data_IF_989267384229
#
_entry.id   IF_989267384229
#
_cell.length_a   1.000
_cell.length_b   1.000
_cell.length_c   1.000
_cell.angle_alpha   90.00
_cell.angle_beta   90.00
_cell.angle_gamma   90.00
#
_symmetry.space_group_name_H-M   'P 1'
#
loop_
_entity.id
_entity.type
_entity.pdbx_description
1 polymer ?
#
# COMPACT_ATOMS: atom_id res chain seq x y z
N UNK A 1 -1.32 15.80 3.55
CA UNK A 1 -2.28 14.41 4.02
C UNK A 1 -3.87 14.65 3.67
N UNK A 2 -4.32 15.60 3.71
CA UNK A 2 -6.06 15.52 3.86
C UNK A 2 -6.33 15.38 2.61
N UNK A 3 -6.04 15.97 1.78
CA UNK A 3 -6.84 15.67 0.11
C UNK A 3 -7.42 14.48 -0.07
N UNK A 4 -6.79 13.08 0.08
CA UNK A 4 -7.54 11.85 -0.07
C UNK A 4 -8.36 11.16 0.76
N UNK A 5 -8.26 11.84 2.02
CA UNK A 5 -9.73 11.56 2.85
C UNK A 5 -10.67 12.66 2.51
N UNK A 6 -10.30 13.82 1.80
CA UNK A 6 -11.90 14.90 1.54
C UNK A 6 -12.50 13.82 0.25
N UNK A 7 -11.33 12.86 -0.62
CA UNK A 7 -11.81 12.31 -1.51
C UNK A 7 -12.67 10.97 -1.41
N UNK A 8 -12.58 10.53 0.02
CA UNK A 8 -13.27 9.12 0.39
C UNK A 8 -14.53 9.28 0.79
N UNK A 9 -14.56 10.77 1.56
CA UNK A 9 -15.38 11.30 1.97
C UNK A 9 -16.83 11.56 1.29
N UNK A 10 -16.19 12.68 0.52
CA UNK A 10 -17.04 13.00 -0.96
C UNK A 10 -17.26 11.87 -1.54
N UNK A 11 -16.56 10.88 -1.82
CA UNK A 11 -17.23 9.67 -2.55
C UNK A 11 -18.00 8.99 -2.03
N UNK A 12 -18.07 9.35 -0.35
CA UNK A 12 -19.06 8.15 0.38
C UNK A 12 -20.20 9.00 -0.17
N UNK A 13 -20.22 9.99 0.12
CA UNK A 13 -21.55 11.07 0.45
C UNK A 13 -22.37 10.74 -0.91
N UNK A 14 -21.56 11.20 -2.22
CA UNK A 14 -22.09 10.90 -3.47
C UNK A 14 -22.71 10.17 -3.56
N UNK A 15 -22.26 8.69 -3.73
CA UNK A 15 -22.49 7.49 -3.43
C UNK A 15 -24.35 7.28 -2.64
N UNK A 16 -24.17 7.68 -1.64
CA UNK A 16 -25.37 7.50 -0.60
C UNK A 16 -26.64 8.19 -1.03
N UNK A 17 -25.84 9.34 -1.89
CA UNK A 17 -27.06 10.68 -2.47
C UNK A 17 -27.40 9.13 -3.42
N UNK A 18 -26.73 8.83 -4.56
CA UNK A 18 -26.96 8.18 -5.92
C UNK A 18 -27.59 7.00 -5.48
N UNK A 19 -27.71 6.65 -4.34
CA UNK A 19 -28.26 5.09 -3.83
C UNK A 19 -29.76 5.49 -3.47
N UNK A 20 -29.71 6.60 -2.45
CA UNK A 20 -31.35 6.74 -2.27
C UNK A 20 -32.04 7.16 -3.06
N UNK A 21 -31.47 7.95 -4.22
CA UNK A 21 -32.66 8.45 -5.09
C UNK A 21 -32.64 7.04 -6.16
N UNK A 22 -32.01 6.19 -6.00
CA UNK A 22 -32.16 4.80 -6.76
C UNK A 22 -33.02 3.89 -5.98
N UNK A 23 -33.50 4.46 -4.73
CA UNK A 23 -34.73 3.63 -3.74
C UNK A 23 -33.74 2.28 -3.20
N UNK A 24 -32.16 2.77 -2.89
CA UNK A 24 -31.13 1.55 -2.26
C UNK A 24 -30.91 1.80 -1.28
N UNK A 25 -30.85 1.19 0.36
CA UNK A 25 -30.54 1.42 1.33
C UNK A 25 -29.17 1.91 1.41
N UNK A 26 -29.07 3.23 2.40
CA UNK A 26 -27.97 4.01 2.27
C UNK A 26 -26.81 3.24 3.78
N UNK A 27 -27.45 2.33 4.55
CA UNK A 27 -26.56 1.77 5.69
C UNK A 27 -25.60 1.12 5.20
N UNK A 28 -25.06 0.43 3.69
CA UNK A 28 -24.18 0.12 3.35
C UNK A 28 -22.49 1.30 3.28
N UNK A 29 -22.81 2.47 3.04
CA UNK A 29 -22.26 3.64 3.00
C UNK A 29 -21.75 3.56 4.83
N UNK A 30 -22.57 3.55 5.64
CA UNK A 30 -21.91 3.92 7.06
C UNK A 30 -20.13 2.81 7.36
N UNK A 31 -20.59 1.67 6.63
CA UNK A 31 -19.35 0.65 6.38
C UNK A 31 -18.13 1.39 6.20
N UNK A 32 -18.19 1.92 5.00
CA UNK A 32 -17.20 2.99 4.05
C UNK A 32 -16.73 4.19 5.44
N UNK A 33 -17.71 4.58 6.04
CA UNK A 33 -17.06 5.85 6.67
C UNK A 33 -16.08 5.41 8.17
N UNK A 34 -17.24 4.07 8.39
CA UNK A 34 -16.12 3.33 9.80
C UNK A 34 -14.70 3.23 9.22
N UNK A 35 -14.67 2.66 7.78
CA UNK A 35 -13.51 1.77 7.50
C UNK A 35 -12.44 3.01 7.43
N UNK A 36 -12.80 4.23 6.82
CA UNK A 36 -12.32 5.56 6.80
C UNK A 36 -11.57 5.94 8.48
N UNK A 37 -12.05 5.82 9.20
CA UNK A 37 -11.87 6.20 10.61
C UNK A 37 -11.07 5.06 11.03
N UNK A 38 -11.12 3.84 11.04
CA UNK A 38 -10.30 2.56 11.17
C UNK A 38 -8.83 2.54 10.51
N UNK A 39 -9.11 3.14 8.94
CA UNK A 39 -7.65 3.82 8.43
C UNK A 39 -7.47 4.77 8.91
N UNK A 40 -7.66 5.68 9.26
CA UNK A 40 -7.23 7.23 10.03
C UNK A 40 -6.30 6.63 11.09
N UNK A 41 -7.36 6.53 12.25
CA UNK A 41 -6.07 5.84 13.32
C UNK A 41 -5.21 4.46 12.86
N UNK A 42 -5.66 3.85 12.35
CA UNK A 42 -3.80 2.95 12.01
C UNK A 42 -2.77 4.18 11.43
N UNK A 43 -3.14 4.81 10.20
CA UNK A 43 -2.54 5.67 9.88
C UNK A 43 -1.66 6.84 11.07
N UNK A 44 -2.44 7.15 11.85
CA UNK A 44 -2.11 7.74 13.31
C UNK A 44 -1.25 7.17 14.03
N UNK A 45 -1.82 5.64 14.39
CA UNK A 45 -0.98 4.95 14.88
C UNK A 45 0.63 4.59 14.48
N UNK A 46 0.78 4.52 13.23
CA UNK A 46 1.91 4.29 12.44
C UNK A 46 2.76 5.39 12.44
N UNK A 47 2.24 6.19 12.62
CA UNK A 47 2.92 7.83 12.75
C UNK A 47 3.73 8.00 14.00
N UNK A 48 3.46 7.06 14.86
CA UNK A 48 3.36 7.52 16.10
C UNK A 48 4.99 6.63 16.40
N UNK A 49 5.09 5.36 15.75
CA UNK A 49 6.21 4.60 15.97
C UNK A 49 7.26 5.23 15.49
N UNK A 50 7.28 5.64 14.64
CA UNK A 50 8.54 6.75 14.19
C UNK A 50 9.21 6.61 12.88
N UNK A 51 9.74 6.87 11.91
CA UNK A 51 10.18 7.17 11.04
C UNK A 51 11.53 5.72 10.68
N UNK A 52 12.60 5.77 11.80
CA UNK A 52 13.29 4.91 11.84
C UNK A 52 12.86 3.41 11.93
N UNK A 53 12.08 3.29 13.19
CA UNK A 53 11.75 1.65 13.11
C UNK A 53 10.84 1.41 12.46
N UNK A 54 9.66 2.11 11.77
CA UNK A 54 9.16 1.94 10.42
C UNK A 54 10.04 1.21 9.31
N UNK A 55 10.87 2.52 9.30
CA UNK A 55 12.08 1.79 8.21
C UNK A 55 12.89 0.56 8.50
N UNK A 56 13.16 0.59 9.30
CA UNK A 56 13.83 -0.92 9.80
C UNK A 56 12.86 -2.31 10.14
N UNK A 57 11.65 -2.40 10.34
CA UNK A 57 10.45 -3.10 9.82
C UNK A 57 9.94 -3.21 8.31
N UNK A 58 10.58 -2.19 7.27
CA UNK A 58 9.90 -2.08 6.24
C UNK A 58 9.58 -3.33 5.38
N UNK A 59 11.14 -4.15 5.03
CA UNK A 59 11.05 -5.40 4.29
C UNK A 59 10.73 -6.31 5.34
N UNK A 60 10.78 -6.99 6.40
CA UNK A 60 9.99 -8.24 6.89
C UNK A 60 8.31 -7.51 7.09
N UNK A 61 8.01 -6.31 7.26
CA UNK A 61 6.00 -6.04 7.07
C UNK A 61 5.95 -6.03 5.52
N UNK A 62 6.45 -6.26 4.54
CA UNK A 62 6.28 -5.83 3.49
C UNK A 62 6.43 -7.92 2.91
N UNK A 63 7.47 -8.02 3.59
CA UNK A 63 7.01 -10.12 2.97
C UNK A 63 5.87 -10.42 3.97
N UNK A 64 5.63 -10.02 5.19
CA UNK A 64 4.66 -10.85 5.81
C UNK A 64 3.38 -10.25 4.86
N UNK A 65 3.38 -9.07 4.69
CA UNK A 65 1.88 -8.22 3.53
C UNK A 65 1.97 -9.18 2.84
N UNK A 66 3.02 -9.88 1.59
CA UNK A 66 2.86 -10.94 0.68
C UNK A 66 1.87 -11.76 0.76
N UNK A 67 2.55 -12.63 2.19
CA UNK A 67 2.43 -13.90 2.74
C UNK A 67 0.98 -13.48 2.75
N UNK A 68 0.61 -12.70 3.38
CA UNK A 68 -0.89 -12.81 4.12
C UNK A 68 -1.72 -12.16 2.63
N UNK A 69 -1.31 -11.33 1.80
CA UNK A 69 -2.14 -11.78 0.48
C UNK A 69 -2.03 -12.91 -0.11
N UNK A 70 -1.42 -13.75 -0.39
CA UNK A 70 -1.07 -15.14 -0.55
C UNK A 70 -1.86 -16.28 -0.40
N UNK A 71 -2.55 -15.60 1.22
CA UNK A 71 -3.27 -17.03 1.76
C UNK A 71 -4.90 -16.55 1.11
N UNK A 72 -5.18 -15.29 0.56
CA UNK A 72 -6.47 -15.08 -0.19
C UNK A 72 -7.11 -15.97 -1.82
N UNK A 73 -5.59 -16.48 -2.46
CA UNK A 73 -5.53 -17.81 -2.95
C UNK A 73 -6.49 -18.75 -2.75
N UNK A 74 -6.02 -19.39 -1.94
CA UNK A 74 -7.12 -20.81 -1.25
C UNK A 74 -8.43 -20.33 -0.83
N UNK A 75 -8.83 -18.92 -0.75
CA UNK A 75 -10.18 -17.94 -0.56
C UNK A 75 -10.87 -18.53 -1.80
N UNK A 76 -12.32 -18.94 -1.64
CA UNK A 76 -13.21 -18.24 -2.43
C UNK A 76 -13.11 -17.11 -3.08
N UNK A 77 -13.24 -17.20 -4.36
CA UNK A 77 -13.02 -15.35 -5.55
C UNK A 77 -14.28 -15.30 -5.34
N UNK A 78 -14.62 -13.83 -5.29
CA UNK A 78 -15.65 -12.91 -5.57
C UNK A 78 -16.07 -12.67 -6.97
N UNK A 79 -16.43 -13.23 -8.28
CA UNK A 79 -16.77 -13.41 -9.56
C UNK A 79 -15.32 -14.11 -9.84
N UNK A 80 -14.95 -15.01 -9.62
CA UNK A 80 -13.40 -15.16 -9.85
C UNK A 80 -12.19 -14.54 -9.48
N UNK A 81 -12.08 -13.73 -8.73
CA UNK A 81 -11.37 -12.75 -7.82
C UNK A 81 -10.92 -13.07 -6.81
N UNK A 82 -9.73 -13.25 -6.45
CA UNK A 82 -9.01 -13.83 -5.18
C UNK A 82 -8.67 -12.76 -4.22
N UNK A 83 -9.51 -12.17 -4.03
CA UNK A 83 -9.05 -10.69 -3.23
C UNK A 83 -9.76 -10.31 -1.74
N UNK A 84 -10.44 -11.28 -1.02
CA UNK A 84 -10.94 -10.96 0.11
C UNK A 84 -10.70 -11.85 1.02
N UNK A 85 -10.02 -11.27 1.93
CA UNK A 85 -10.09 -12.33 3.13
C UNK A 85 -11.13 -12.44 4.37
N UNK A 86 -11.71 -13.47 4.48
CA UNK A 86 -13.20 -13.02 5.15
C UNK A 86 -12.43 -13.03 6.83
N UNK A 87 -12.96 -11.76 7.24
CA UNK A 87 -13.33 -11.86 9.19
C UNK A 87 -14.53 -11.85 9.81
N UNK A 88 -14.55 -13.20 9.79
CA UNK A 88 -16.25 -12.95 10.64
C UNK A 88 -17.31 -12.21 9.65
N UNK A 89 -18.15 -11.55 9.69
CA UNK A 89 -18.58 -10.93 9.19
C UNK A 89 -18.57 -10.02 8.45
N UNK A 90 -17.00 -9.43 8.31
CA UNK A 90 -16.79 -8.20 7.19
C UNK A 90 -15.64 -9.14 6.35
N UNK A 91 -15.29 -8.38 5.25
CA UNK A 91 -14.36 -9.36 4.18
C UNK A 91 -13.54 -8.07 4.07
N UNK A 92 -11.87 -7.99 4.20
CA UNK A 92 -10.92 -7.46 3.94
C UNK A 92 -10.44 -7.78 2.54
N UNK A 93 -10.29 -6.62 1.93
CA UNK A 93 -9.76 -6.79 0.67
C UNK A 93 -8.04 -6.50 1.21
N UNK A 94 -7.79 -6.99 0.80
CA UNK A 94 -6.06 -7.82 0.59
C UNK A 94 -5.16 -6.89 0.45
N UNK A 95 -5.54 -6.85 -1.21
CA UNK A 95 -4.35 -6.01 -1.91
C UNK A 95 -4.30 -4.60 -0.97
N UNK A 96 -5.44 -3.84 -1.19
CA UNK A 96 -5.91 -2.21 -0.55
C UNK A 96 -5.15 -2.57 1.05
N UNK A 97 -5.21 -3.45 1.75
CA UNK A 97 -4.96 -3.30 3.22
C UNK A 97 -3.02 -3.63 3.10
N UNK A 98 -2.65 -4.46 2.26
CA UNK A 98 -1.29 -5.08 2.21
C UNK A 98 -0.17 -4.81 1.33
N UNK A 99 -0.77 -4.08 0.38
CA UNK A 99 0.26 -4.27 -0.91
C UNK A 99 1.22 -2.31 -0.47
N UNK A 100 0.74 -1.15 0.66
CA UNK A 100 1.21 -0.56 1.13
C UNK A 100 2.45 -0.42 1.60
N UNK A 101 2.42 -1.86 2.26
CA UNK A 101 3.31 -2.25 2.87
C UNK A 101 4.39 -3.03 2.20
N UNK A 102 4.20 -3.61 1.29
CA UNK A 102 5.05 -3.89 -0.08
C UNK A 102 5.88 -3.05 -0.50
N UNK A 103 4.87 -1.47 -1.12
CA UNK A 103 5.73 -0.46 -1.72
C UNK A 103 6.65 -0.05 -0.56
N UNK A 104 6.51 0.19 0.48
CA UNK A 104 7.12 0.50 1.21
C UNK A 104 8.50 -0.31 1.72
N UNK A 105 8.17 -1.37 1.37
CA UNK A 105 9.94 -2.52 1.58
C UNK A 105 10.55 -2.24 0.55
N UNK A 106 10.03 -2.06 -0.86
CA UNK A 106 10.74 -2.12 -2.35
C UNK A 106 11.51 -0.81 -1.65
N UNK A 107 10.34 0.23 -2.04
CA UNK A 107 11.76 1.50 -1.86
C UNK A 107 12.36 1.97 -1.31
N UNK A 108 12.17 1.14 0.39
CA UNK A 108 13.69 1.22 1.25
C UNK A 108 14.11 0.00 0.51
N UNK A 109 14.47 -0.76 -0.20
CA UNK A 109 15.37 -1.89 -0.22
C UNK A 109 16.39 -0.69 -1.32
N UNK A 110 15.35 -0.35 -2.37
CA UNK A 110 15.82 0.11 -3.73
C UNK A 110 16.64 1.24 -3.04
N UNK A 111 16.21 2.17 -1.74
CA UNK A 111 16.90 3.21 -1.52
C UNK A 111 18.15 3.23 -0.40
N UNK A 112 18.32 1.89 -0.12
CA UNK A 112 20.04 1.18 0.58
C UNK A 112 20.46 0.40 -0.81
N UNK A 113 20.27 0.93 -1.99
CA UNK A 113 21.11 0.32 -2.91
C UNK A 113 21.15 -1.03 -3.22
N UNK A 114 19.81 -1.76 -3.37
CA UNK A 114 19.58 -3.23 -2.53
C UNK A 114 18.25 -2.88 -4.20
N UNK A 115 18.34 -2.86 -5.13
CA UNK A 115 17.86 -2.71 -6.27
C UNK A 115 17.20 -4.05 -6.39
N UNK A 116 17.93 -4.84 -6.69
CA UNK A 116 17.17 -6.18 -6.82
C UNK A 116 16.12 -6.66 -6.28
N UNK A 117 16.37 -6.65 -4.57
CA UNK A 117 15.56 -6.92 -3.76
C UNK A 117 14.07 -5.97 -3.72
N UNK A 118 14.46 -4.69 -4.17
CA UNK A 118 13.03 -4.07 -4.28
C UNK A 118 12.39 -4.49 -5.31
N UNK A 119 13.17 -4.65 -6.56
CA UNK A 119 12.71 -5.16 -8.05
C UNK A 119 11.91 -6.28 -7.42
N UNK A 120 12.24 -7.25 -7.22
CA UNK A 120 12.13 -8.73 -6.69
C UNK A 120 10.55 -8.40 -5.80
N UNK A 121 10.32 -7.83 -4.50
CA UNK A 121 9.25 -7.60 -4.18
C UNK A 121 8.07 -6.91 -5.21
N UNK A 122 8.37 -5.93 -5.61
CA UNK A 122 7.54 -6.18 -6.65
C UNK A 122 6.70 -6.69 -7.73
N UNK A 123 7.84 -7.80 -8.54
CA UNK A 123 7.67 -8.75 -9.15
C UNK A 123 6.82 -9.57 -8.64
N UNK A 124 6.93 -10.31 -7.51
CA UNK A 124 6.46 -10.96 -6.19
C UNK A 124 4.95 -10.48 -5.92
N UNK A 125 4.69 -9.14 -5.93
CA UNK A 125 3.35 -8.38 -5.31
C UNK A 125 2.11 -8.74 -7.06
N UNK A 126 3.25 -8.10 -8.37
CA UNK A 126 2.61 -8.45 -9.50
C UNK A 126 2.15 -9.83 -10.07
N UNK A 127 3.33 -10.53 -9.44
CA UNK A 127 2.78 -12.31 -9.78
C UNK A 127 1.28 -12.45 -8.97
N UNK A 128 1.07 -11.96 -8.02
CA UNK A 128 0.37 -12.55 -7.12
C UNK A 128 -1.44 -11.59 -7.38
N UNK A 129 -0.93 -10.45 -7.72
CA UNK A 129 -2.03 -9.99 -8.81
C UNK A 129 -2.70 -10.62 -9.76
N UNK A 130 -1.72 -10.64 -11.02
CA UNK A 130 -1.78 -11.83 -11.88
C UNK A 130 -2.09 -13.34 -11.67
N UNK A 131 -2.03 -14.46 -10.43
CA UNK A 131 -2.56 -15.66 -10.02
C UNK A 131 -4.15 -14.96 -9.25
N UNK A 132 -4.63 -13.46 -8.46
CA UNK A 132 -5.83 -13.55 -7.93
C UNK A 132 -6.75 -12.83 -8.68
N UNK A 133 -6.71 -13.11 -10.39
CA UNK A 133 -6.80 -12.20 -11.79
C UNK A 133 -7.43 -10.77 -11.08
N UNK A 134 -6.65 -10.01 -10.12
CA UNK A 134 -6.97 -8.49 -10.10
C UNK A 134 -6.34 -7.54 -11.00
N UNK A 135 -6.97 -7.58 -12.22
CA UNK A 135 -6.37 -6.35 -13.02
C UNK A 135 -6.35 -5.14 -12.55
N UNK A 136 -7.45 -4.18 -11.76
CA UNK A 136 -7.13 -3.06 -11.15
C UNK A 136 -6.50 -2.83 -10.01
N UNK A 137 -5.91 -3.94 -9.62
CA UNK A 137 -4.91 -3.70 -8.35
C UNK A 137 -3.45 -4.15 -9.27
N UNK A 138 -3.45 -5.31 -10.19
CA UNK A 138 -2.50 -5.01 -10.50
C UNK A 138 -1.34 -3.51 -11.82
N UNK A 139 -2.53 -3.54 -12.41
CA UNK A 139 -2.23 -1.58 -12.67
C UNK A 139 -2.12 -0.39 -11.77
N UNK A 140 -2.53 -0.72 -11.00
CA UNK A 140 -2.27 0.84 -9.84
C UNK A 140 -0.88 0.10 -9.27
N UNK A 141 -0.63 -1.33 -8.79
CA UNK A 141 0.88 -1.25 -8.20
C UNK A 141 1.89 -0.72 -9.39
N UNK A 142 1.55 -1.60 -10.82
CA UNK A 142 2.16 -0.94 -11.79
C UNK A 142 2.72 0.42 -11.72
N UNK A 143 1.83 1.10 -11.21
CA UNK A 143 2.04 2.96 -11.52
C UNK A 143 2.42 3.11 -9.75
N UNK A 144 2.22 2.47 -8.92
CA UNK A 144 3.00 2.79 -7.86
C UNK A 144 4.47 2.95 -7.90
N UNK A 145 5.01 1.53 -8.46
CA UNK A 145 5.83 1.08 -8.53
C UNK A 145 7.06 1.47 -9.34
N UNK A 146 6.34 2.18 -10.62
CA UNK A 146 6.76 3.44 -11.79
C UNK A 146 7.04 4.74 -11.13
N UNK A 147 6.32 4.95 -10.17
CA UNK A 147 6.37 6.41 -8.59
C UNK A 147 7.96 6.35 -8.19
N UNK A 148 7.86 4.94 -7.63
CA UNK A 148 8.96 4.46 -6.19
C UNK A 148 10.01 4.53 -7.54
N UNK A 149 10.68 4.39 -8.51
CA UNK A 149 11.79 4.12 -9.39
C UNK A 149 11.65 5.63 -9.64
N UNK A 150 10.92 6.16 -10.30
CA UNK A 150 11.40 7.23 -10.40
C UNK A 150 11.96 8.12 -9.26
N UNK A 151 10.96 8.64 -8.21
CA UNK A 151 11.87 8.69 -7.00
C UNK A 151 12.84 8.80 -6.13
N UNK A 152 12.77 7.66 -5.91
CA UNK A 152 13.94 7.45 -5.39
C UNK A 152 15.39 7.52 -5.90
N UNK A 153 15.61 7.37 -6.94
CA UNK A 153 16.81 7.84 -7.83
C UNK A 153 16.71 9.42 -8.24
N UNK A 154 16.25 10.05 -7.56
CA UNK A 154 16.14 11.74 -7.48
C UNK A 154 16.20 12.07 -6.36
N UNK A 155 16.59 11.21 -5.15
CA UNK A 155 17.05 12.05 -4.63
C UNK A 155 19.05 11.90 -4.56
N UNK A 156 19.74 13.46 -4.50
CA UNK A 156 21.19 13.55 -4.75
C UNK A 156 21.73 12.45 -3.52
N UNK A 157 22.57 11.49 -3.68
CA UNK A 157 23.46 11.13 -3.29
C UNK A 157 24.61 12.16 -2.70
N UNK A 158 24.39 12.74 -1.43
CA UNK A 158 25.66 13.57 -1.21
C UNK A 158 26.70 13.12 -1.26
N UNK A 159 27.60 13.54 -2.24
CA UNK A 159 28.73 13.33 -2.36
C UNK A 159 29.47 13.27 -0.99
N UNK A 160 30.40 12.76 -0.93
CA UNK A 160 31.24 12.80 0.41
C UNK A 160 32.01 13.51 0.79
N UNK A 161 31.42 14.80 1.69
CA UNK A 161 31.95 16.07 2.50
C UNK A 161 33.32 15.46 2.89
N UNK A 162 34.27 15.90 2.64
CA UNK A 162 35.28 15.48 3.65
C UNK A 162 36.68 14.66 3.05
N UNK A 163 37.25 14.36 1.76
CA UNK A 163 38.85 14.08 1.79
C UNK A 163 39.51 14.93 1.12
N UNK A 164 39.29 16.44 1.79
CA UNK A 164 40.30 16.84 0.98
C UNK A 164 40.38 18.52 1.81
N UNK A 165 41.77 18.23 3.08
CA UNK A 165 42.20 18.75 3.94
C UNK A 165 42.86 18.33 4.88
N UNK A 166 44.20 17.32 4.62
CA UNK A 166 45.40 17.28 5.66
C UNK A 166 46.46 17.17 4.17
N UNK A 167 46.49 17.90 3.92
CA UNK A 167 48.37 18.21 3.44
C UNK A 167 48.43 19.72 2.72
N UNK A 168 48.57 19.85 3.89
CA UNK A 168 49.66 21.26 3.80
C UNK A 168 51.05 20.87 4.56
N UNK A 169 51.95 21.49 4.12
CA UNK A 169 53.45 21.05 4.67
C UNK A 169 53.76 21.20 6.15
#
# INVERSE_FOLDING_TARGET
MVAPFLAIAFASAMGATIARRAGLPAAPFFTNVAGLAAGLLLAGGVKRLGGPRVRSLAVPLGLLALLLMATTLVSPGSAGVHRWLPIGSLSLHASAAFSPWVFAASAHATSQGQRGRGLALAFALQALHVLQPDGGQALASLGAFTAIGLFVDAEPRSAPLGRARRAAP
#
